data_IF_812353157804
#
_entry.id   IF_812353157804
#
_cell.length_a   1.000
_cell.length_b   1.000
_cell.length_c   1.000
_cell.angle_alpha   90.00
_cell.angle_beta   90.00
_cell.angle_gamma   90.00
#
_symmetry.space_group_name_H-M   'P 1'
#
loop_
_entity.id
_entity.type
_entity.pdbx_description
1 polymer ?
#
# COMPACT_ATOMS: atom_id res chain seq x y z
N UNK A 1 1.44 4.66 -74.97
CA UNK A 1 2.16 5.83 -73.95
C UNK A 1 1.15 6.55 -73.39
N UNK A 2 0.13 6.64 -73.91
CA UNK A 2 -1.01 7.65 -73.27
C UNK A 2 -1.41 7.59 -71.70
N UNK A 3 -1.50 5.84 -72.02
CA UNK A 3 -3.02 5.57 -70.66
C UNK A 3 -1.48 5.48 -69.58
N UNK A 4 -0.30 5.54 -69.55
CA UNK A 4 0.57 5.38 -69.07
C UNK A 4 0.94 6.28 -67.96
N UNK A 5 0.64 7.60 -68.46
CA UNK A 5 1.04 9.13 -68.20
C UNK A 5 -0.50 9.68 -67.65
N UNK A 6 -1.67 9.38 -67.42
CA UNK A 6 -2.77 9.35 -66.74
C UNK A 6 -3.05 8.32 -65.41
N UNK A 7 -2.41 6.84 -65.57
CA UNK A 7 -2.47 6.63 -64.36
C UNK A 7 -1.51 6.79 -63.42
N UNK A 8 0.02 7.67 -63.64
CA UNK A 8 1.27 8.28 -62.87
C UNK A 8 0.38 9.86 -62.13
N UNK A 9 -0.10 10.40 -63.05
CA UNK A 9 -0.66 11.56 -62.93
C UNK A 9 -1.74 11.23 -61.90
N UNK A 10 -3.03 10.47 -61.92
CA UNK A 10 -3.58 9.62 -60.56
C UNK A 10 -2.87 9.36 -59.46
N UNK A 11 -1.65 8.78 -59.81
CA UNK A 11 -1.02 8.39 -58.27
C UNK A 11 -0.56 9.52 -57.76
N UNK A 12 -0.57 10.78 -58.32
CA UNK A 12 0.56 11.73 -57.84
C UNK A 12 -0.58 12.23 -57.02
N UNK A 13 -1.97 12.44 -57.71
CA UNK A 13 -3.10 13.34 -56.50
C UNK A 13 -3.48 12.59 -55.60
N UNK A 14 -3.67 11.27 -56.01
CA UNK A 14 -3.95 10.95 -54.83
C UNK A 14 -3.23 10.38 -53.58
N UNK A 15 -1.46 10.09 -54.19
CA UNK A 15 -0.48 10.46 -52.69
C UNK A 15 -0.85 11.91 -52.15
N UNK A 16 -0.90 12.92 -53.02
CA UNK A 16 -0.89 14.34 -52.44
C UNK A 16 -1.90 14.29 -51.68
N UNK A 17 -3.41 13.27 -51.80
CA UNK A 17 -4.70 14.06 -51.16
C UNK A 17 -4.40 13.20 -49.73
N UNK A 18 -3.78 11.85 -50.20
CA UNK A 18 -3.42 10.83 -48.84
C UNK A 18 -2.48 11.71 -48.16
N UNK A 19 -1.34 12.51 -47.95
CA UNK A 19 -0.50 13.46 -47.64
C UNK A 19 -1.24 14.18 -46.50
N UNK A 20 -2.48 15.03 -47.40
CA UNK A 20 -3.26 16.37 -47.33
C UNK A 20 -4.02 15.79 -46.16
N UNK A 21 -4.81 14.62 -45.96
CA UNK A 21 -5.88 14.38 -45.01
C UNK A 21 -4.95 13.30 -44.28
N UNK A 22 -3.54 12.70 -44.03
CA UNK A 22 -2.55 12.43 -43.05
C UNK A 22 -2.01 13.49 -42.37
N UNK A 23 -2.29 14.82 -42.30
CA UNK A 23 -1.45 15.66 -41.71
C UNK A 23 -2.53 16.01 -40.84
N UNK A 24 -1.87 15.40 -39.30
CA UNK A 24 -3.01 15.52 -38.33
C UNK A 24 -2.81 17.12 -38.21
N UNK A 25 -3.56 17.47 -37.55
CA UNK A 25 -4.31 18.54 -37.20
C UNK A 25 -2.98 19.78 -36.51
N UNK A 26 -2.50 20.67 -36.45
CA UNK A 26 -1.45 21.13 -35.82
C UNK A 26 -2.26 22.09 -34.74
N UNK A 27 -1.82 21.73 -33.23
CA UNK A 27 -2.65 22.11 -32.09
C UNK A 27 -2.37 23.81 -31.75
N UNK A 28 -2.88 24.28 -31.45
CA UNK A 28 -2.58 25.50 -31.00
C UNK A 28 -1.20 25.78 -30.07
N UNK A 29 -0.27 26.61 -29.88
CA UNK A 29 0.36 26.74 -28.56
C UNK A 29 -0.01 26.54 -27.87
N UNK A 30 -1.50 27.69 -27.63
CA UNK A 30 -1.76 27.49 -26.53
C UNK A 30 -2.81 26.86 -25.74
N UNK A 31 -3.74 25.42 -26.67
CA UNK A 31 -4.44 24.53 -26.55
C UNK A 31 -3.36 23.40 -25.83
N UNK A 32 -1.98 23.04 -26.29
CA UNK A 32 -0.66 22.35 -26.04
C UNK A 32 -0.35 23.13 -24.47
N UNK A 33 0.06 24.37 -24.30
CA UNK A 33 0.19 24.95 -23.35
C UNK A 33 -0.90 24.13 -21.83
N UNK A 34 -2.00 24.43 -22.30
CA UNK A 34 -3.00 24.51 -21.23
C UNK A 34 -3.65 22.63 -21.35
N UNK A 35 -3.06 21.77 -22.26
CA UNK A 35 -3.04 20.27 -22.16
C UNK A 35 -1.84 20.14 -20.83
N UNK A 36 -0.73 20.86 -20.92
CA UNK A 36 0.52 20.49 -19.71
C UNK A 36 0.15 21.20 -18.07
N UNK A 37 -0.54 22.09 -18.65
CA UNK A 37 -0.80 22.56 -17.27
C UNK A 37 -2.03 21.93 -16.64
N UNK A 38 -3.04 21.47 -17.33
CA UNK A 38 -4.10 20.50 -16.73
C UNK A 38 -3.00 19.09 -16.27
N UNK A 39 -2.16 18.35 -16.93
CA UNK A 39 -1.75 17.52 -16.67
C UNK A 39 -0.92 17.70 -15.84
N UNK A 40 -0.23 18.80 -15.13
CA UNK A 40 0.59 19.16 -14.09
C UNK A 40 -0.04 19.08 -13.04
N UNK A 41 -1.54 19.97 -12.88
CA UNK A 41 -2.36 20.01 -11.75
C UNK A 41 -2.99 18.83 -11.50
N UNK A 42 -3.13 17.76 -12.25
CA UNK A 42 -3.56 16.30 -12.47
C UNK A 42 -2.43 15.67 -11.37
N UNK A 43 -1.18 15.81 -11.38
CA UNK A 43 -0.16 15.09 -10.98
C UNK A 43 -0.24 15.62 -9.18
N UNK A 44 -0.03 16.85 -9.46
CA UNK A 44 -0.13 17.70 -7.71
C UNK A 44 -1.27 17.30 -7.11
N UNK A 45 -2.46 17.20 -7.70
CA UNK A 45 -3.64 16.66 -6.96
C UNK A 45 -3.66 14.90 -6.36
N UNK A 46 -2.66 14.14 -7.50
CA UNK A 46 -2.73 12.83 -6.86
C UNK A 46 -1.53 12.94 -5.82
N UNK A 47 -0.31 13.22 -6.17
CA UNK A 47 0.53 13.89 -4.89
C UNK A 47 -0.13 14.10 -3.65
N UNK A 48 -0.77 14.76 -3.38
CA UNK A 48 -1.57 15.70 -2.08
C UNK A 48 -2.38 14.87 -1.71
N UNK A 49 -3.02 13.79 -2.94
CA UNK A 49 -4.37 12.86 -2.37
C UNK A 49 -3.30 11.36 -1.42
N UNK A 50 -2.46 10.99 -2.37
CA UNK A 50 -1.13 10.49 -1.86
C UNK A 50 -0.17 10.64 -0.38
N UNK A 51 -0.67 12.04 0.11
CA UNK A 51 0.09 12.17 0.51
C UNK A 51 -0.94 12.03 2.50
N UNK A 52 -1.82 12.46 1.70
CA UNK A 52 -3.39 13.00 2.02
C UNK A 52 -3.57 11.56 3.03
N UNK A 53 -3.60 10.30 2.12
CA UNK A 53 -4.28 8.96 2.32
C UNK A 53 -3.04 8.58 3.18
N UNK A 54 -1.58 8.70 3.23
CA UNK A 54 -0.32 8.19 4.24
C UNK A 54 -0.64 9.18 5.26
N UNK A 55 -0.78 9.90 5.17
CA UNK A 55 -1.45 10.32 6.86
C UNK A 55 -2.40 10.04 7.61
N UNK A 56 -3.70 9.78 6.98
CA UNK A 56 -4.62 9.03 7.66
C UNK A 56 -4.17 7.69 7.96
N UNK A 57 -3.32 6.17 6.80
CA UNK A 57 -2.98 5.73 7.43
C UNK A 57 -2.07 5.93 8.74
N UNK A 58 -1.36 6.49 9.06
CA UNK A 58 -0.30 6.68 10.19
C UNK A 58 -1.23 7.30 11.57
N UNK A 59 -2.25 8.15 11.09
CA UNK A 59 -3.33 8.39 12.48
C UNK A 59 -4.44 7.49 12.37
N UNK A 60 -5.10 6.54 11.64
CA UNK A 60 -5.62 5.58 11.86
C UNK A 60 -5.11 4.60 12.95
N UNK A 61 -4.91 4.81 14.02
CA UNK A 61 -5.09 3.76 15.29
C UNK A 61 -6.43 2.83 14.76
N UNK A 62 -6.53 1.80 14.03
CA UNK A 62 -7.69 1.07 14.53
C UNK A 62 -8.71 1.06 15.53
N UNK A 63 -9.75 0.62 16.16
CA UNK A 63 -10.56 0.30 17.42
C UNK A 63 -9.31 -0.46 17.78
N UNK A 64 -8.45 0.26 18.89
CA UNK A 64 -7.52 -1.18 19.76
C UNK A 64 -8.52 -1.69 20.65
N UNK A 65 -9.02 -3.17 20.09
CA UNK A 65 -9.18 -4.33 20.45
C UNK A 65 -8.54 -4.67 22.09
N UNK A 66 -9.03 -3.94 23.21
CA UNK A 66 -8.13 -4.39 24.25
C UNK A 66 -8.20 -5.77 24.27
N UNK A 67 -6.70 -6.02 24.36
CA UNK A 67 -5.80 -7.46 24.27
C UNK A 67 -6.66 -7.81 26.00
N UNK A 68 -7.13 -9.27 26.26
CA UNK A 68 -7.30 -9.63 27.54
C UNK A 68 -6.29 -9.62 28.07
N UNK A 69 -5.68 -9.63 29.17
CA UNK A 69 -4.53 -10.04 29.95
C UNK A 69 -4.00 -10.99 30.50
N UNK A 70 -3.40 -11.90 30.39
CA UNK A 70 -3.11 -13.69 30.80
C UNK A 70 -3.34 -13.73 32.44
N UNK A 71 -3.87 -14.95 32.49
CA UNK A 71 -4.07 -15.11 34.08
C UNK A 71 -2.20 -15.55 34.68
N UNK A 72 -2.70 -14.96 35.87
CA UNK A 72 -1.52 -15.50 36.55
C UNK A 72 -0.83 -16.93 37.11
N UNK A 73 0.23 -17.16 37.20
CA UNK A 73 1.06 -18.60 37.71
C UNK A 73 1.86 -18.40 38.73
N UNK A 74 1.14 -19.14 39.82
CA UNK A 74 1.43 -19.11 41.28
C UNK A 74 2.49 -20.80 41.79
N UNK A 75 2.99 -21.63 40.57
CA UNK A 75 4.13 -22.07 40.69
C UNK A 75 3.65 -23.60 41.04
N UNK A 76 1.98 -23.27 41.41
CA UNK A 76 1.71 -25.16 41.56
C UNK A 76 2.38 -26.11 40.63
N UNK A 77 2.82 -26.92 41.37
CA UNK A 77 3.31 -28.35 40.14
C UNK A 77 2.40 -29.11 39.72
N UNK A 78 1.67 -28.63 38.77
CA UNK A 78 0.48 -28.92 37.88
C UNK A 78 0.98 -28.53 36.60
N UNK A 79 1.52 -29.48 35.38
CA UNK A 79 1.90 -29.69 34.35
C UNK A 79 0.40 -29.05 33.42
N UNK A 80 -0.40 -29.22 33.40
CA UNK A 80 -1.70 -28.84 32.83
C UNK A 80 -1.68 -27.24 33.09
N UNK A 81 -1.73 -26.57 34.52
CA UNK A 81 -1.65 -25.01 34.75
C UNK A 81 -0.35 -24.37 34.02
N UNK A 82 0.27 -25.14 33.67
CA UNK A 82 1.81 -24.82 33.38
C UNK A 82 1.30 -24.35 32.02
N UNK A 83 1.31 -25.79 31.17
CA UNK A 83 0.53 -25.27 29.72
C UNK A 83 -0.06 -24.38 29.36
N UNK A 84 -1.44 -24.27 30.06
CA UNK A 84 -2.21 -23.36 30.18
C UNK A 84 -1.81 -21.73 29.79
N UNK A 85 -0.70 -21.61 31.18
CA UNK A 85 -0.17 -20.23 31.26
C UNK A 85 0.67 -19.66 29.89
N UNK A 86 1.46 -20.90 29.49
CA UNK A 86 2.57 -20.77 28.91
C UNK A 86 1.68 -20.53 27.21
N UNK A 87 -0.05 -21.27 26.77
CA UNK A 87 -0.46 -21.21 25.73
C UNK A 87 -0.74 -19.64 25.91
N UNK A 88 -1.43 -19.23 27.10
CA UNK A 88 -2.19 -17.97 27.08
C UNK A 88 -0.66 -16.63 27.13
N UNK A 89 0.06 -16.80 27.77
CA UNK A 89 0.87 -15.84 27.35
C UNK A 89 1.44 -15.82 25.83
N UNK A 90 2.19 -16.52 24.96
CA UNK A 90 1.83 -16.45 24.14
C UNK A 90 0.77 -16.11 23.05
N UNK A 91 -0.13 -16.55 23.15
CA UNK A 91 -1.41 -15.57 22.58
C UNK A 91 -1.24 -14.37 22.55
N UNK A 92 -1.00 -13.67 23.99
CA UNK A 92 -1.42 -12.84 24.42
C UNK A 92 0.05 -12.09 24.00
N UNK A 93 1.31 -12.37 23.36
CA UNK A 93 2.56 -11.54 23.28
C UNK A 93 2.02 -11.38 21.21
N UNK A 94 1.42 -12.14 20.60
CA UNK A 94 1.03 -12.28 19.51
C UNK A 94 0.04 -11.29 19.43
N UNK A 95 -1.39 -11.23 19.86
CA UNK A 95 -2.08 -10.20 20.13
C UNK A 95 -1.57 -8.76 20.03
N UNK A 96 -0.61 -8.62 21.28
CA UNK A 96 0.25 -7.27 21.14
C UNK A 96 1.39 -7.13 20.21
N UNK A 97 1.55 -7.73 19.08
CA UNK A 97 2.33 -8.10 17.96
C UNK A 97 3.69 -8.08 18.91
N UNK A 98 3.70 -8.71 20.14
CA UNK A 98 5.75 -8.60 20.48
C UNK A 98 6.28 -9.24 20.28
N UNK A 99 7.18 -9.63 19.56
CA UNK A 99 8.07 -10.14 18.78
C UNK A 99 9.76 -10.34 19.49
N UNK A 100 10.43 -9.78 20.26
CA UNK A 100 11.09 -9.19 21.02
C UNK A 100 11.52 -10.33 22.52
N UNK A 101 12.03 -11.86 21.83
CA UNK A 101 11.98 -12.96 23.10
C UNK A 101 12.65 -11.89 24.77
N UNK A 102 13.68 -11.07 24.49
CA UNK A 102 13.95 -10.89 26.04
C UNK A 102 13.09 -9.94 26.49
N UNK A 103 12.30 -9.43 25.40
CA UNK A 103 10.92 -8.67 26.44
C UNK A 103 9.52 -9.67 26.53
N UNK A 104 9.17 -10.43 25.66
CA UNK A 104 8.52 -11.77 26.02
C UNK A 104 9.04 -12.10 27.61
N UNK A 105 10.27 -12.76 27.59
CA UNK A 105 10.48 -13.16 28.98
C UNK A 105 10.32 -12.23 30.03
N UNK A 106 10.40 -10.59 29.95
CA UNK A 106 10.42 -9.88 30.94
C UNK A 106 8.87 -9.61 31.31
N UNK A 107 7.71 -10.06 30.35
CA UNK A 107 6.76 -9.99 30.09
C UNK A 107 6.12 -10.80 30.95
N UNK A 108 6.38 -12.07 30.68
CA UNK A 108 6.29 -13.09 31.29
C UNK A 108 6.19 -13.32 32.70
N UNK A 109 7.58 -13.23 32.91
CA UNK A 109 7.91 -12.81 34.36
C UNK A 109 6.75 -12.17 35.58
N UNK A 110 6.22 -11.06 35.20
CA UNK A 110 5.68 -9.96 35.32
C UNK A 110 3.91 -11.25 35.61
N UNK A 111 3.83 -12.39 35.27
CA UNK A 111 2.79 -12.83 35.77
C UNK A 111 3.06 -13.85 36.60
N UNK A 112 4.16 -14.33 37.04
CA UNK A 112 4.19 -15.08 38.24
C UNK A 112 4.26 -14.63 39.45
N UNK A 113 3.36 -15.38 40.80
CA UNK A 113 3.31 -14.92 41.51
C UNK A 113 3.57 -16.07 42.27
N UNK A 114 3.67 -15.90 43.69
CA UNK A 114 3.80 -16.82 44.56
C UNK A 114 5.32 -17.74 45.05
N UNK A 115 4.96 -18.63 44.53
CA UNK A 115 6.64 -19.83 44.33
C UNK A 115 6.81 -19.69 43.59
N UNK A 116 6.14 -19.36 42.34
CA UNK A 116 6.85 -19.11 40.88
C UNK A 116 7.64 -17.47 40.70
N UNK A 117 7.35 -17.06 41.35
CA UNK A 117 8.59 -15.27 42.32
C UNK A 117 9.77 -16.13 42.45
N UNK A 118 10.25 -17.27 42.84
CA UNK A 118 10.67 -17.42 43.49
C UNK A 118 12.00 -18.21 42.83
N UNK A 119 11.64 -18.72 41.43
CA UNK A 119 12.32 -19.70 41.08
C UNK A 119 13.25 -18.19 39.69
#
# INVERSE_FOLDING_TARGET
MKKGLEDLRKQIQDLREGVLGSQVQAVSHEEFMSFQDKVMSMFTSVESRVEALAVLMATHEAPRVEVPKPHTFSGKRDAKELDNFLWHMERYFEAITLTDEATKVRTATLYLIDNATLW
#
